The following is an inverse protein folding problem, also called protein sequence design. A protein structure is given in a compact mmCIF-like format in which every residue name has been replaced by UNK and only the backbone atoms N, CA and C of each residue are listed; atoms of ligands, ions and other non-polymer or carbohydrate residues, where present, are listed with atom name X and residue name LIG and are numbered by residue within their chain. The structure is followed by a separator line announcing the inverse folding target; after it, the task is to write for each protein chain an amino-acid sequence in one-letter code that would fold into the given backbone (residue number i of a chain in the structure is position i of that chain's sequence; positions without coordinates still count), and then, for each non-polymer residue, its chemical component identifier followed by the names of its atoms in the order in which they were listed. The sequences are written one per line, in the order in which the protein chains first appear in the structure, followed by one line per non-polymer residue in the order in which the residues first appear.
data_IF_030293285122
#
_entry.id   IF_030293285122
#
_cell.length_a   1.000
_cell.length_b   1.000
_cell.length_c   1.000
_cell.angle_alpha   90.00
_cell.angle_beta   90.00
_cell.angle_gamma   90.00
#
_symmetry.space_group_name_H-M   'P 1'
#
loop_
_entity.id
_entity.type
_entity.pdbx_description
1 polymer ?
#
# COMPACT_ATOMS: atom_id res chain seq x y z
N UNK A 1 32.10 9.14 22.90
CA UNK A 1 32.55 10.17 22.45
C UNK A 1 33.46 9.51 21.52
N UNK A 2 33.37 9.90 19.89
CA UNK A 2 32.56 10.07 18.76
C UNK A 2 32.13 9.54 17.94
N UNK A 3 31.19 8.97 17.57
CA UNK A 3 31.04 7.80 16.21
C UNK A 3 30.18 9.09 15.30
N UNK A 4 31.06 10.12 15.12
CA UNK A 4 30.46 10.73 13.62
C UNK A 4 31.28 9.57 12.56
N UNK A 5 30.07 8.91 12.71
CA UNK A 5 30.27 7.69 11.23
C UNK A 5 30.04 8.79 9.81
N UNK A 6 31.11 8.72 9.51
CA UNK A 6 31.47 9.40 7.80
C UNK A 6 30.71 8.61 7.00
N UNK A 7 29.14 9.02 6.66
CA UNK A 7 28.19 8.78 6.14
C UNK A 7 28.31 9.16 4.47
N UNK A 8 29.63 9.63 4.12
CA UNK A 8 29.65 10.28 2.51
C UNK A 8 29.77 9.11 1.90
N UNK A 9 30.11 7.57 2.53
CA UNK A 9 30.31 6.46 1.41
C UNK A 9 28.88 5.64 1.43
N UNK A 10 28.14 6.44 2.36
CA UNK A 10 27.03 5.25 1.90
C UNK A 10 25.74 5.95 0.75
N UNK A 11 25.71 4.27 0.01
CA UNK A 11 24.65 4.28 -0.97
C UNK A 11 23.48 5.13 -0.64
N UNK A 12 23.37 6.07 -2.29
CA UNK A 12 21.88 6.46 -1.56
C UNK A 12 20.76 6.22 -2.87
N UNK A 13 19.76 6.15 -2.64
CA UNK A 13 18.54 5.63 -3.37
C UNK A 13 17.01 6.17 -2.98
N UNK A 14 16.75 7.51 -4.31
CA UNK A 14 15.64 8.11 -3.99
C UNK A 14 14.37 7.60 -4.85
N UNK A 15 13.49 7.68 -4.19
CA UNK A 15 12.11 7.37 -5.20
C UNK A 15 11.16 8.56 -5.41
N UNK A 16 10.43 8.63 -6.38
CA UNK A 16 9.24 9.41 -6.22
C UNK A 16 8.07 8.66 -6.56
N UNK A 17 6.97 8.70 -5.67
CA UNK A 17 6.07 7.83 -5.88
C UNK A 17 4.46 8.55 -5.97
N UNK A 18 3.96 8.84 -7.46
CA UNK A 18 2.95 9.80 -7.48
C UNK A 18 1.63 9.32 -6.90
N UNK A 19 0.72 9.86 -6.23
CA UNK A 19 -0.70 10.02 -5.70
C UNK A 19 -2.05 10.82 -6.29
N UNK A 20 -3.29 10.14 -6.54
CA UNK A 20 -4.30 11.03 -6.87
C UNK A 20 -4.70 12.33 -6.08
N UNK A 21 -4.13 12.62 -5.10
CA UNK A 21 -4.42 13.74 -3.93
C UNK A 21 -2.81 14.08 -3.56
N UNK A 22 -2.96 15.18 -2.85
CA UNK A 22 -1.84 15.23 -1.76
C UNK A 22 -1.90 15.00 -0.50
N UNK A 23 -3.14 14.83 -0.05
CA UNK A 23 -3.87 13.95 0.84
C UNK A 23 -3.39 13.00 1.35
N UNK A 24 -3.69 11.94 -0.05
CA UNK A 24 -3.45 10.41 -0.08
C UNK A 24 -1.87 10.38 0.15
N UNK A 25 -0.68 11.17 -0.32
CA UNK A 25 0.42 11.22 -0.14
C UNK A 25 0.64 11.28 1.13
N UNK A 26 -0.07 12.43 2.21
CA UNK A 26 0.34 12.72 3.37
C UNK A 26 -0.22 11.18 4.30
N UNK A 27 -1.30 10.74 4.20
CA UNK A 27 -2.18 9.82 4.82
C UNK A 27 -0.81 8.36 5.09
N UNK A 28 -0.41 8.14 3.20
CA UNK A 28 0.86 6.75 3.35
C UNK A 28 1.35 7.11 4.15
N UNK A 29 2.51 8.68 3.50
CA UNK A 29 3.71 8.93 4.52
C UNK A 29 3.39 9.05 6.00
N UNK A 30 2.14 9.77 6.47
CA UNK A 30 1.87 8.97 8.21
C UNK A 30 1.65 7.96 8.72
N UNK A 31 1.34 6.98 7.70
CA UNK A 31 1.05 5.44 8.24
C UNK A 31 2.65 4.45 8.05
N UNK A 32 3.21 5.05 7.07
CA UNK A 32 4.66 4.46 6.85
C UNK A 32 5.67 4.71 7.87
N UNK A 33 5.57 6.03 8.16
CA UNK A 33 6.63 6.52 8.78
C UNK A 33 6.43 5.75 10.21
N UNK A 34 5.54 5.49 10.68
CA UNK A 34 5.39 4.84 12.43
C UNK A 34 6.82 4.02 12.02
N UNK A 35 6.53 2.87 10.55
CA UNK A 35 7.96 1.86 10.87
C UNK A 35 9.35 2.46 11.41
N UNK A 36 10.16 2.44 11.66
CA UNK A 36 11.27 2.95 11.68
C UNK A 36 12.32 1.45 11.69
N UNK A 37 13.31 2.01 10.77
CA UNK A 37 14.50 1.25 10.69
C UNK A 37 15.10 0.35 11.62
N UNK A 38 14.97 -0.38 11.88
CA UNK A 38 15.69 -1.50 13.13
C UNK A 38 17.25 -0.73 13.38
N UNK A 39 18.02 -0.93 12.21
CA UNK A 39 19.54 -0.27 12.39
C UNK A 39 19.37 1.05 11.67
N UNK A 40 19.42 2.11 12.37
CA UNK A 40 19.43 3.30 12.47
C UNK A 40 20.95 3.52 11.98
N UNK A 41 22.12 3.13 12.83
CA UNK A 41 23.53 3.26 12.50
C UNK A 41 24.09 2.41 10.96
N UNK A 42 22.96 1.92 10.34
CA UNK A 42 23.60 1.34 8.52
C UNK A 42 22.75 1.32 7.84
N UNK A 43 21.50 2.16 8.24
CA UNK A 43 20.06 2.70 7.35
C UNK A 43 19.83 3.78 7.65
N UNK A 44 19.45 5.00 7.14
CA UNK A 44 18.48 5.86 7.43
C UNK A 44 17.50 5.92 6.17
N UNK A 45 16.47 6.27 6.53
CA UNK A 45 15.07 6.48 5.54
C UNK A 45 14.64 7.74 6.05
N UNK A 46 13.83 7.71 5.07
CA UNK A 46 13.27 9.57 5.11
C UNK A 46 12.18 9.89 4.25
N UNK A 47 11.15 10.05 4.75
CA UNK A 47 9.98 10.31 3.86
C UNK A 47 9.31 11.71 3.79
N UNK A 48 9.54 11.99 2.36
CA UNK A 48 8.68 13.79 2.55
C UNK A 48 7.86 13.60 1.23
N UNK A 49 6.86 14.98 1.42
CA UNK A 49 5.67 14.33 0.32
C UNK A 49 6.29 15.93 -0.22
N UNK A 50 6.19 16.07 -1.68
CA UNK A 50 5.92 17.21 -2.10
C UNK A 50 5.23 17.12 -3.19
N UNK A 51 3.45 18.32 -2.91
CA UNK A 51 2.61 17.89 -3.83
C UNK A 51 1.54 16.67 -3.36
N UNK A 52 1.66 16.06 -4.94
CA UNK A 52 0.77 15.22 -4.70
C UNK A 52 1.50 13.83 -4.72
N UNK A 53 2.49 14.04 -4.66
CA UNK A 53 4.42 13.08 -4.64
C UNK A 53 4.66 12.49 -3.35
N UNK A 54 4.75 11.39 -2.92
CA UNK A 54 5.90 11.10 -1.65
C UNK A 54 7.12 10.74 -2.14
N UNK A 55 8.04 10.85 -1.95
CA UNK A 55 9.45 11.17 -2.13
C UNK A 55 10.15 9.97 -0.51
N UNK A 56 11.14 9.38 -1.00
CA UNK A 56 11.33 8.22 -0.39
C UNK A 56 12.69 8.36 -0.80
N UNK A 57 13.62 8.71 0.48
CA UNK A 57 14.95 8.50 0.33
C UNK A 57 15.80 7.67 1.24
N UNK A 58 16.48 6.58 0.65
CA UNK A 58 17.71 5.88 1.48
C UNK A 58 18.99 5.75 1.68
N UNK A 59 19.20 5.71 2.74
CA UNK A 59 21.07 6.10 2.60
C UNK A 59 21.44 4.63 3.14
N UNK A 60 22.02 4.11 2.66
CA UNK A 60 22.61 2.07 3.59
C UNK A 60 23.92 1.88 3.35
N UNK A 61 24.55 1.64 4.41
CA UNK A 61 26.04 0.91 4.40
C UNK A 61 26.22 0.02 3.23
N UNK A 62 25.52 -0.39 2.49
CA UNK A 62 25.52 -1.43 1.55
C UNK A 62 24.20 -1.18 0.26
N UNK A 63 24.40 -1.68 -0.65
CA UNK A 63 23.27 -2.04 -1.84
C UNK A 63 22.52 -2.89 -1.43
N UNK A 64 23.15 -4.34 -1.20
CA UNK A 64 22.09 -5.21 -0.45
C UNK A 64 21.12 -4.71 0.72
N UNK A 65 21.92 -3.98 1.82
CA UNK A 65 20.69 -2.83 2.52
C UNK A 65 19.44 -2.04 2.08
N UNK A 66 20.18 -1.61 0.86
CA UNK A 66 19.25 -0.34 0.83
C UNK A 66 17.98 -1.64 -0.09
N UNK A 67 18.48 -2.30 -1.22
CA UNK A 67 17.55 -3.05 -1.79
C UNK A 67 16.24 -3.64 -0.89
N UNK A 68 16.84 -4.39 0.50
CA UNK A 68 16.14 -4.73 1.22
C UNK A 68 14.93 -3.95 1.89
N UNK A 69 15.53 -2.62 2.69
CA UNK A 69 14.71 -1.41 3.04
C UNK A 69 14.09 -0.94 1.54
N UNK A 70 14.47 -1.31 0.76
CA UNK A 70 13.28 -0.82 -0.28
C UNK A 70 12.40 -1.97 -0.41
N UNK A 71 12.82 -2.58 -0.58
CA UNK A 71 11.24 -4.14 -0.66
C UNK A 71 10.25 -4.25 0.25
N UNK A 72 11.12 -4.08 1.09
CA UNK A 72 10.11 -3.78 2.87
C UNK A 72 9.30 -2.40 2.65
N UNK A 73 9.62 -0.99 2.12
CA UNK A 73 9.01 -0.61 1.99
C UNK A 73 7.78 0.10 1.04
N UNK A 74 7.98 -0.33 -0.14
CA UNK A 74 7.33 -0.82 -1.42
C UNK A 74 6.23 -1.63 -0.89
N UNK A 75 6.49 -2.74 0.21
CA UNK A 75 5.71 -3.92 0.41
C UNK A 75 4.28 -2.77 1.32
N UNK A 76 4.92 -2.35 2.40
CA UNK A 76 4.04 -1.31 3.01
C UNK A 76 3.05 -0.64 2.08
N UNK A 77 3.76 0.19 1.84
CA UNK A 77 3.34 1.36 0.57
C UNK A 77 2.06 0.63 -0.28
N UNK A 78 2.48 -0.42 -0.74
CA UNK A 78 1.53 -1.42 -1.54
C UNK A 78 0.34 -1.71 -0.62
N UNK A 79 0.61 -1.84 0.43
CA UNK A 79 0.01 -2.24 1.52
C UNK A 79 -1.35 -1.29 1.59
N UNK A 80 -1.02 -0.10 2.37
CA UNK A 80 -1.41 1.18 2.47
C UNK A 80 -2.45 1.25 1.70
N UNK A 81 -2.04 1.19 0.08
CA UNK A 81 -2.31 1.97 -1.00
C UNK A 81 -3.79 0.60 -1.35
N UNK A 82 -3.64 -0.35 -1.44
CA UNK A 82 -4.39 -1.22 -1.15
C UNK A 82 -5.99 -1.32 0.03
N UNK A 83 -5.18 -1.10 0.98
CA UNK A 83 -6.21 -0.30 2.22
C UNK A 83 -7.23 0.48 1.45
N UNK A 84 -6.53 1.98 1.41
CA UNK A 84 -7.26 2.95 0.92
C UNK A 84 -8.42 2.51 -0.18
N UNK A 85 -7.77 2.01 -1.12
CA UNK A 85 -8.71 1.74 -2.26
C UNK A 85 -10.17 0.63 -1.61
N UNK A 86 -9.73 -0.30 -0.92
CA UNK A 86 -10.43 -1.17 -0.40
C UNK A 86 -11.60 -0.36 0.37
N UNK A 87 -11.33 0.67 1.53
CA UNK A 87 -11.99 0.91 1.95
C UNK A 87 -12.45 2.59 1.76
N UNK A 88 -12.01 2.98 0.52
CA UNK A 88 -12.37 4.54 0.09
C UNK A 88 -13.70 4.75 0.68
N UNK A 89 -14.42 5.60 0.91
CA UNK A 89 -15.98 6.13 1.15
C UNK A 89 -16.23 5.86 -0.50
N UNK A 90 -17.81 5.49 -0.73
CA UNK A 90 -18.39 4.98 -2.20
C UNK A 90 -18.73 6.24 -2.92
N UNK A 91 -18.40 7.53 -2.47
CA UNK A 91 -18.10 8.79 -3.05
C UNK A 91 -17.03 9.12 -4.03
N UNK A 92 -15.76 8.47 -3.68
CA UNK A 92 -14.50 8.60 -4.55
C UNK A 92 -14.37 7.46 -4.83
N UNK A 93 -15.12 6.04 -5.41
CA UNK A 93 -15.01 5.24 -6.08
C UNK A 93 -15.69 6.25 -6.99
N UNK A 94 -15.19 6.58 -8.27
CA UNK A 94 -15.55 7.45 -9.82
C UNK A 94 -15.93 5.98 -10.40
N UNK A 95 -17.11 5.74 -11.11
CA UNK A 95 -17.76 5.18 -11.66
C UNK A 95 -17.85 4.24 -12.72
N UNK A 96 -16.27 3.10 -12.13
CA UNK A 96 -15.81 2.46 -12.94
C UNK A 96 -17.06 1.16 -12.79
N UNK A 97 -18.32 0.87 -13.25
CA UNK A 97 -19.05 0.00 -13.09
C UNK A 97 -18.65 -1.35 -13.72
N UNK A 98 -18.29 -1.75 -12.33
CA UNK A 98 -18.50 -3.99 -12.15
C UNK A 98 -20.12 -3.98 -12.16
N UNK A 99 -20.66 -3.82 -13.39
CA UNK A 99 -21.94 -4.91 -13.44
C UNK A 99 -21.31 -6.15 -13.33
N UNK A 100 -21.48 -6.71 -11.97
CA UNK A 100 -22.04 -7.91 -11.64
C UNK A 100 -22.59 -9.04 -12.61
N UNK A 101 -22.29 -9.70 -13.51
CA UNK A 101 -23.15 -9.80 -14.62
C UNK A 101 -24.53 -11.01 -13.38
N UNK A 102 -25.19 -9.63 -13.52
CA UNK A 102 -26.76 -10.43 -12.99
C UNK A 102 -26.72 -11.86 -13.61
N UNK A 103 -26.50 -13.13 -12.70
CA UNK A 103 -26.64 -14.37 -12.94
C UNK A 103 -28.26 -14.28 -12.96
N UNK A 104 -28.86 -14.82 -14.44
CA UNK A 104 -30.28 -14.70 -14.35
C UNK A 104 -30.87 -15.68 -13.07
N UNK A 105 -31.70 -15.39 -12.36
CA UNK A 105 -32.07 -15.69 -11.07
C UNK A 105 -33.08 -17.06 -11.43
N UNK A 106 -32.15 -18.16 -11.71
CA UNK A 106 -33.02 -19.89 -12.05
C UNK A 106 -33.54 -19.52 -10.70
N UNK A 107 -34.63 -18.91 -10.55
CA UNK A 107 -35.88 -19.65 -9.15
C UNK A 107 -37.32 -19.46 -10.46
N UNK A 108 -37.62 -20.85 -11.59
CA UNK A 108 -38.08 -20.68 -12.03
C UNK A 108 -38.78 -21.96 -11.87
N UNK A 109 -39.50 -22.49 -10.49
CA UNK A 109 -40.13 -23.22 -10.50
C UNK A 109 -39.97 -24.67 -9.65
N UNK A 110 -39.82 -24.32 -8.22
CA UNK A 110 -40.18 -25.55 -7.02
C UNK A 110 -41.16 -24.97 -6.69
N UNK A 111 -42.33 -24.98 -6.87
CA UNK A 111 -43.35 -24.55 -6.25
C UNK A 111 -44.61 -25.96 -6.77
N UNK A 112 -44.00 -27.24 -6.13
CA UNK A 112 -45.54 -28.63 -6.08
C UNK A 112 -44.45 -29.74 -6.61
N UNK A 113 -44.30 -30.46 -6.18
CA UNK A 113 -44.12 -31.76 -6.10
C UNK A 113 -43.70 -32.46 -5.07
N UNK A 114 -43.84 -31.99 -3.42
CA UNK A 114 -43.46 -33.16 -2.77
C UNK A 114 -44.41 -33.68 -1.58
N UNK A 115 -45.92 -33.80 -2.10
CA UNK A 115 -46.89 -34.68 -1.77
C UNK A 115 -47.02 -35.60 -2.96
N UNK A 116 -46.41 -37.11 -2.39
CA UNK A 116 -46.74 -38.59 -2.71
C UNK A 116 -45.42 -38.96 -2.72
N UNK A 117 -44.79 -39.90 -1.40
CA UNK A 117 -44.88 -41.25 -1.10
C UNK A 117 -44.70 -41.73 0.37
N UNK A 118 -46.44 -41.66 0.91
CA UNK A 118 -46.43 -42.16 1.50
C UNK A 118 -46.96 -43.83 1.07
N UNK A 119 -46.60 -44.70 0.95
CA UNK A 119 -46.68 -45.82 1.29
C UNK A 119 -45.54 -46.88 1.15
#
# INVERSE_FOLDING_TARGET
MSDSADRSTWHNVALTIPFPSPANAELVKRVVEVDKPLRPSELSRTLTVDGSSLIVDFRARTVAQARVALDHCLSDIQLVVQTMHKFAPKAERDEEGEKEPEAPSLEVGLKGSWDSVAR
#
